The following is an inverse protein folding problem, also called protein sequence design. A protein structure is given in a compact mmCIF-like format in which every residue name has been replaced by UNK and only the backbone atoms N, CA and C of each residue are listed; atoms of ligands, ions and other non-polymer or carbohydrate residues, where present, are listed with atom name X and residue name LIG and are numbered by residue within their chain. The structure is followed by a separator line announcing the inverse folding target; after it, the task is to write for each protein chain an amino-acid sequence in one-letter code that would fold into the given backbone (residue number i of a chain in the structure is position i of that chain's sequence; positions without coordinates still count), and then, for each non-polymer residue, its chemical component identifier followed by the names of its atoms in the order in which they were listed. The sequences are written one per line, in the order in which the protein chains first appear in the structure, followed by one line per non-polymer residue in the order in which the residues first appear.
data_IF_597355466564
#
_entry.id   IF_597355466564
#
_cell.length_a   1.000
_cell.length_b   1.000
_cell.length_c   1.000
_cell.angle_alpha   90.00
_cell.angle_beta   90.00
_cell.angle_gamma   90.00
#
_symmetry.space_group_name_H-M   'P 1'
#
loop_
_entity.id
_entity.type
_entity.pdbx_description
1 polymer ?
#
# COMPACT_ATOMS: atom_id res chain seq x y z
N UNK A 1 -9.40 -20.06 11.01
CA UNK A 1 -8.62 -19.02 10.21
C UNK A 1 -9.83 -18.19 9.59
N UNK A 2 -9.65 -16.68 9.75
CA UNK A 2 -10.40 -15.37 9.34
C UNK A 2 -10.46 -15.41 8.24
N UNK A 3 -11.09 -16.26 7.21
CA UNK A 3 -11.32 -16.11 5.91
C UNK A 3 -11.10 -14.93 5.50
N UNK A 4 -10.35 -14.54 4.49
CA UNK A 4 -10.68 -13.02 3.95
C UNK A 4 -11.69 -13.24 2.59
N UNK A 5 -12.63 -11.89 3.30
CA UNK A 5 -13.08 -12.19 2.13
C UNK A 5 -13.44 -11.05 1.12
N UNK A 6 -12.88 -9.84 1.08
CA UNK A 6 -12.50 -8.70 0.85
C UNK A 6 -11.41 -9.73 -0.85
N UNK A 7 -12.20 -9.43 -2.19
CA UNK A 7 -11.37 -9.61 -3.06
C UNK A 7 -10.81 -7.79 -3.40
N UNK A 8 -9.89 -8.72 -4.04
CA UNK A 8 -8.27 -7.49 -3.97
C UNK A 8 -8.12 -8.19 -5.43
N UNK A 9 -8.09 -6.95 -6.75
CA UNK A 9 -8.31 -7.33 -8.38
C UNK A 9 -6.36 -7.63 -8.73
N UNK A 10 -5.81 -7.01 -7.81
CA UNK A 10 -4.43 -7.58 -7.80
C UNK A 10 -3.62 -7.40 -6.37
N UNK A 11 -3.70 -8.39 -5.36
CA UNK A 11 -2.56 -8.06 -4.08
C UNK A 11 -1.25 -7.96 -4.52
N UNK A 12 -0.44 -9.04 -5.30
CA UNK A 12 0.77 -8.71 -5.01
C UNK A 12 1.54 -7.83 -6.09
N UNK A 13 0.57 -7.47 -7.04
CA UNK A 13 0.87 -6.45 -8.08
C UNK A 13 1.07 -5.02 -7.63
N UNK A 14 -0.38 -4.74 -6.84
CA UNK A 14 -0.57 -3.23 -6.42
C UNK A 14 -0.81 -2.86 -5.33
N UNK A 15 -0.21 -4.11 -3.97
CA UNK A 15 -0.43 -4.01 -2.68
C UNK A 15 0.77 -3.79 -2.33
N UNK A 16 1.48 -5.36 -2.62
CA UNK A 16 3.04 -5.59 -2.30
C UNK A 16 4.13 -5.31 -2.51
N UNK A 17 3.96 -5.17 -4.40
CA UNK A 17 5.04 -4.26 -5.53
C UNK A 17 3.95 -3.07 -5.90
N UNK A 18 5.03 -2.56 -5.71
CA UNK A 18 4.79 -1.13 -6.78
C UNK A 18 5.22 -0.82 -8.28
N UNK A 19 4.50 -0.48 -8.67
CA UNK A 19 4.14 -0.52 -10.15
C UNK A 19 4.66 0.88 -11.17
N UNK A 20 5.15 0.45 -12.52
CA UNK A 20 5.44 1.36 -13.29
C UNK A 20 4.59 1.87 -14.56
N UNK A 21 3.38 2.63 -14.11
CA UNK A 21 2.44 3.27 -14.83
C UNK A 21 2.73 5.20 -15.75
N UNK A 22 3.01 4.72 -16.80
CA UNK A 22 3.38 5.86 -17.80
C UNK A 22 4.21 7.09 -16.66
N UNK A 23 5.39 5.97 -16.76
CA UNK A 23 6.82 6.47 -16.64
C UNK A 23 7.06 6.78 -14.95
N UNK A 24 5.89 6.53 -14.33
CA UNK A 24 5.38 7.19 -13.01
C UNK A 24 5.45 5.67 -12.21
N UNK A 25 6.16 5.60 -10.82
CA UNK A 25 6.26 4.67 -9.50
C UNK A 25 4.88 4.72 -8.96
N UNK A 26 3.90 4.18 -8.76
CA UNK A 26 2.38 3.68 -8.03
C UNK A 26 2.23 2.68 -7.25
N UNK A 27 1.95 3.50 -5.80
CA UNK A 27 1.86 2.46 -4.85
C UNK A 27 3.60 2.32 -4.27
N UNK A 28 3.86 1.14 -3.65
CA UNK A 28 4.54 1.41 -2.74
C UNK A 28 4.71 1.19 -1.40
N UNK A 29 3.63 0.62 -0.62
CA UNK A 29 3.86 1.20 0.71
C UNK A 29 4.16 -0.20 1.28
N UNK A 30 4.98 -0.83 1.10
CA UNK A 30 5.62 -2.00 1.83
C UNK A 30 6.93 -2.14 1.06
N UNK A 31 7.91 -2.84 1.97
CA UNK A 31 8.87 -3.53 0.90
C UNK A 31 9.51 -4.67 0.75
N UNK A 32 8.16 -5.59 1.28
CA UNK A 32 8.17 -7.00 0.71
C UNK A 32 8.42 -7.43 -0.73
N UNK A 33 8.01 -6.26 -1.65
CA UNK A 33 8.37 -6.29 -2.75
C UNK A 33 9.62 -6.14 -3.48
N UNK A 34 9.48 -5.27 -4.75
CA UNK A 34 10.05 -4.71 -5.70
C UNK A 34 10.57 -3.58 -5.41
N UNK A 35 10.16 -3.20 -3.82
CA UNK A 35 10.74 -1.32 -3.01
C UNK A 35 11.40 -1.26 -2.34
N UNK A 36 12.26 -0.16 -2.39
CA UNK A 36 13.23 0.07 -1.31
C UNK A 36 13.54 1.31 -0.88
N UNK A 37 13.65 1.78 0.45
CA UNK A 37 13.79 2.84 1.15
C UNK A 37 14.73 3.35 0.95
N UNK A 38 14.72 4.49 0.40
CA UNK A 38 16.10 5.43 0.57
C UNK A 38 15.84 6.04 1.67
N UNK A 39 15.34 6.54 2.57
CA UNK A 39 15.04 7.55 3.43
C UNK A 39 13.55 7.33 4.43
N UNK A 40 14.01 7.09 5.56
CA UNK A 40 12.71 7.08 6.39
C UNK A 40 12.52 8.53 6.58
N UNK A 41 11.42 9.36 6.49
CA UNK A 41 11.34 11.54 6.85
C UNK A 41 10.50 11.01 8.07
N UNK A 42 9.67 10.59 8.36
CA UNK A 42 9.04 10.31 9.61
C UNK A 42 8.49 8.96 10.00
N UNK A 43 8.34 8.53 11.21
CA UNK A 43 7.54 7.77 11.93
C UNK A 43 6.11 7.62 12.64
N UNK A 44 5.26 7.37 12.97
CA UNK A 44 3.83 7.36 13.76
C UNK A 44 4.07 6.24 14.51
N UNK A 45 3.06 6.64 16.42
CA UNK A 45 3.04 5.73 16.90
C UNK A 45 2.44 4.10 16.51
N UNK A 46 1.43 4.56 15.60
CA UNK A 46 1.16 2.96 14.95
C UNK A 46 2.00 2.53 14.58
N UNK A 47 3.37 2.68 13.97
CA UNK A 47 4.04 1.82 13.26
C UNK A 47 4.23 2.45 11.48
N UNK A 48 3.17 2.81 11.53
CA UNK A 48 3.38 3.70 10.08
C UNK A 48 4.08 4.57 10.10
N UNK A 49 4.93 4.61 8.65
CA UNK A 49 6.26 5.42 8.48
C UNK A 49 6.52 6.52 7.09
N UNK A 50 6.85 7.61 7.12
CA UNK A 50 6.59 7.79 5.43
C UNK A 50 8.44 8.30 5.23
N UNK A 51 8.47 7.43 3.94
CA UNK A 51 9.33 7.27 3.28
C UNK A 51 9.80 7.76 1.75
N UNK A 52 11.38 8.65 1.87
CA UNK A 52 11.68 7.93 0.08
C UNK A 52 12.01 6.88 -0.03
N UNK A 53 11.25 6.44 -1.31
CA UNK A 53 11.36 5.07 -2.21
C UNK A 53 12.21 5.23 -3.37
N UNK A 54 12.42 4.17 -3.54
CA UNK A 54 12.78 4.06 -5.29
C UNK A 54 12.51 2.45 -5.64
N UNK A 55 12.08 1.80 -7.04
CA UNK A 55 11.68 0.50 -7.41
C UNK A 55 12.95 -0.25 -8.32
N UNK A 56 13.43 -1.82 -8.19
CA UNK A 56 13.99 -2.23 -9.45
C UNK A 56 13.13 -1.73 -10.66
N UNK A 57 14.30 -1.42 -11.19
CA UNK A 57 13.76 -1.23 -12.69
C UNK A 57 12.88 -2.81 -13.59
N UNK A 58 11.86 -3.07 -13.89
CA UNK A 58 11.86 -4.26 -14.19
C UNK A 58 12.47 -4.07 -15.85
N UNK A 59 12.92 -3.30 -16.64
CA UNK A 59 13.57 -3.82 -17.47
C UNK A 59 15.02 -3.27 -17.64
N UNK A 60 15.37 -2.86 -16.32
CA UNK A 60 16.68 -2.99 -16.19
C UNK A 60 16.92 -3.11 -14.45
N UNK A 61 17.43 -4.79 -14.22
CA UNK A 61 17.52 -4.85 -12.63
C UNK A 61 18.23 -4.04 -12.04
N UNK A 62 19.89 -3.69 -12.36
CA UNK A 62 20.52 -3.29 -12.24
C UNK A 62 20.53 -1.70 -12.32
N UNK A 63 19.66 -0.85 -12.66
CA UNK A 63 18.41 0.34 -12.01
C UNK A 63 17.38 0.74 -10.98
N UNK A 64 17.12 1.45 -10.27
CA UNK A 64 16.69 1.63 -9.34
C UNK A 64 15.60 2.88 -9.90
N UNK A 65 14.47 3.26 -9.75
CA UNK A 65 13.38 4.57 -10.35
C UNK A 65 13.04 4.73 -9.09
N UNK A 66 13.52 6.07 -8.33
CA UNK A 66 13.00 7.00 -7.77
C UNK A 66 11.56 7.06 -7.83
N UNK A 67 10.75 7.07 -6.84
CA UNK A 67 9.27 7.54 -7.01
C UNK A 67 9.60 9.20 -7.07
N UNK A 68 8.38 9.51 -8.10
CA UNK A 68 8.70 11.09 -8.71
C UNK A 68 7.11 12.03 -8.79
N UNK A 69 6.28 11.11 -7.62
CA UNK A 69 5.38 12.07 -7.24
C UNK A 69 5.36 11.91 -5.88
N UNK A 70 4.71 12.67 -5.06
CA UNK A 70 4.23 13.10 -3.58
C UNK A 70 5.86 13.54 -3.52
N UNK A 71 6.51 14.41 -4.12
CA UNK A 71 7.91 14.61 -3.74
C UNK A 71 9.08 13.27 -3.51
N UNK A 72 8.51 12.09 -4.30
CA UNK A 72 9.26 10.84 -3.81
C UNK A 72 9.05 9.78 -2.56
N UNK A 73 7.84 10.85 -2.03
CA UNK A 73 7.63 10.17 -0.92
C UNK A 73 6.27 8.96 -0.95
N UNK A 74 6.25 7.84 0.17
CA UNK A 74 5.38 6.89 0.32
C UNK A 74 5.12 6.81 1.70
N UNK A 75 3.65 6.35 1.77
CA UNK A 75 3.43 5.98 3.38
C UNK A 75 3.28 4.58 3.57
N UNK A 76 3.74 4.05 4.92
CA UNK A 76 3.91 3.04 4.51
C UNK A 76 3.47 2.25 5.60
N UNK A 77 3.25 0.91 5.44
CA UNK A 77 2.94 0.09 6.47
C UNK A 77 3.70 -0.41 7.71
N UNK A 78 3.51 -0.46 8.52
CA UNK A 78 4.50 -1.25 9.74
C UNK A 78 5.58 -2.55 9.17
N UNK A 79 6.72 -1.43 9.43
CA UNK A 79 8.01 -2.29 8.79
C UNK A 79 7.83 -3.73 9.48
N UNK A 80 7.50 -4.43 9.91
CA UNK A 80 7.11 -5.80 10.47
C UNK A 80 5.67 -6.49 10.08
N UNK A 81 4.96 -5.86 9.61
CA UNK A 81 3.72 -6.48 8.67
C UNK A 81 4.55 -7.55 7.43
N UNK A 82 3.55 -8.93 7.09
CA UNK A 82 4.12 -9.82 6.74
C UNK A 82 2.85 -9.15 5.65
N UNK A 83 2.67 -9.92 4.57
CA UNK A 83 1.76 -10.19 3.07
C UNK A 83 0.47 -10.30 3.94
N UNK A 84 0.47 -11.54 4.56
CA UNK A 84 -0.55 -12.05 4.78
C UNK A 84 -1.06 -11.34 5.93
N UNK A 85 -0.33 -10.87 6.83
CA UNK A 85 -1.05 -9.37 7.99
C UNK A 85 -1.46 -8.47 7.58
N UNK A 86 -1.12 -8.08 5.97
CA UNK A 86 -1.73 -6.69 5.66
C UNK A 86 -2.79 -7.32 5.18
N UNK A 87 -2.98 -8.22 4.49
CA UNK A 87 -4.32 -8.71 3.99
C UNK A 87 -4.65 -9.08 4.66
N UNK A 88 -4.86 -9.34 6.09
CA UNK A 88 -5.95 -9.67 6.68
C UNK A 88 -6.71 -8.29 7.83
N UNK A 89 -5.30 -7.60 7.63
CA UNK A 89 -5.68 -5.71 8.95
C UNK A 89 -6.58 -5.25 7.56
N UNK A 90 -6.45 -5.19 6.42
CA UNK A 90 -7.10 -4.40 5.15
C UNK A 90 -8.37 -5.28 5.13
N UNK A 91 -9.02 -6.62 5.09
CA UNK A 91 -9.86 -7.25 5.17
C UNK A 91 -10.76 -6.66 6.42
N UNK A 92 -10.53 -6.79 7.27
CA UNK A 92 -11.35 -6.49 8.47
C UNK A 92 -11.12 -4.49 8.32
N UNK A 93 -10.72 -4.58 8.12
CA UNK A 93 -10.78 -2.69 7.75
C UNK A 93 -11.55 -2.33 6.88
N UNK A 94 -11.53 -3.28 5.39
CA UNK A 94 -12.71 -2.89 4.84
C UNK A 94 -13.94 -3.38 4.74
N UNK A 95 -14.32 -4.14 5.53
CA UNK A 95 -15.70 -4.50 6.02
C UNK A 95 -16.13 -3.75 7.16
N UNK A 96 -15.47 -3.08 7.31
CA UNK A 96 -16.01 -1.72 8.46
C UNK A 96 -15.93 -0.47 7.80
N UNK A 97 -15.17 -0.48 6.75
CA UNK A 97 -15.29 0.77 5.77
C UNK A 97 -16.17 2.04 5.71
N UNK A 98 -16.25 2.91 5.56
CA UNK A 98 -17.01 4.06 5.04
C UNK A 98 -16.53 4.67 3.55
N UNK A 99 -17.24 4.45 3.40
CA UNK A 99 -17.12 5.63 1.67
C UNK A 99 -16.96 6.40 1.53
N UNK A 100 -15.62 7.02 1.30
CA UNK A 100 -15.35 8.61 1.19
C UNK A 100 -15.36 9.12 -0.21
N UNK A 101 -15.97 8.37 -1.12
CA UNK A 101 -16.60 8.89 -2.41
C UNK A 101 -16.79 7.49 -3.26
N UNK A 102 -17.31 7.75 -4.64
CA UNK A 102 -18.04 6.95 -5.54
C UNK A 102 -16.79 5.27 -5.24
N UNK A 103 -15.55 5.79 -5.48
CA UNK A 103 -14.55 4.30 -5.69
C UNK A 103 -13.83 4.60 -4.90
N UNK A 104 -13.72 4.87 -3.43
CA UNK A 104 -12.71 5.41 -2.45
C UNK A 104 -13.16 5.10 -0.91
N UNK A 105 -12.66 4.74 -0.11
CA UNK A 105 -12.82 4.31 1.15
C UNK A 105 -11.85 5.20 2.28
N UNK A 106 -11.93 4.57 3.52
CA UNK A 106 -11.43 4.82 4.45
C UNK A 106 -11.73 3.59 5.54
N UNK A 107 -10.74 3.08 6.25
CA UNK A 107 -10.74 2.29 7.07
C UNK A 107 -9.81 2.25 8.66
N UNK A 108 -9.94 1.54 9.33
CA UNK A 108 -9.14 1.68 10.83
C UNK A 108 -9.07 -0.09 10.88
N UNK A 109 -7.93 -0.43 10.63
CA UNK A 109 -7.48 -1.85 10.67
C UNK A 109 -7.41 -2.33 12.27
N UNK A 110 -7.54 -3.81 12.54
CA UNK A 110 -7.60 -4.37 13.93
C UNK A 110 -6.26 -3.78 15.06
N UNK A 111 -5.55 -3.83 14.53
CA UNK A 111 -4.06 -3.16 14.84
C UNK A 111 -4.16 -1.37 15.28
N UNK A 112 -5.35 -1.08 14.26
CA UNK A 112 -5.12 0.83 14.88
C UNK A 112 -4.75 2.09 13.95
N UNK A 113 -4.04 0.87 13.03
CA UNK A 113 -3.26 2.12 11.66
C UNK A 113 -5.00 2.45 10.68
N UNK A 114 -4.69 3.98 10.47
CA UNK A 114 -5.64 4.25 9.62
C UNK A 114 -5.23 3.71 8.21
N UNK A 115 -6.13 3.35 7.41
CA UNK A 115 -5.91 2.56 6.15
C UNK A 115 -6.91 4.07 4.98
N UNK A 116 -6.53 4.04 3.46
CA UNK A 116 -7.25 4.66 2.37
C UNK A 116 -7.05 3.51 1.65
N UNK A 117 -8.18 3.14 1.04
CA UNK A 117 -7.90 2.48 -0.55
C UNK A 117 -8.84 3.00 -1.71
N UNK A 118 -9.05 2.28 -2.58
CA UNK A 118 -9.75 2.43 -3.86
C UNK A 118 -10.53 1.05 -4.24
N UNK A 119 -11.66 1.15 -5.00
CA UNK A 119 -12.08 -0.02 -5.42
C UNK A 119 -12.57 0.18 -6.82
N UNK A 120 -12.65 -1.49 -7.61
CA UNK A 120 -13.28 -1.23 -9.19
C UNK A 120 -14.75 -1.17 -8.80
N UNK A 121 -15.50 -1.03 -10.08
CA UNK A 121 -16.83 -0.93 -11.00
C UNK A 121 -17.88 -2.23 -9.98
N UNK A 122 -16.56 -3.34 -9.67
CA UNK A 122 -17.22 -4.79 -9.12
C UNK A 122 -17.22 -4.92 -7.90
N UNK A 123 -16.56 -3.86 -6.91
CA UNK A 123 -16.28 -3.53 -5.61
C UNK A 123 -15.02 -3.97 -5.04
N UNK A 124 -14.21 -4.68 -5.64
CA UNK A 124 -12.53 -5.19 -5.53
C UNK A 124 -11.46 -3.83 -5.38
N UNK A 125 -10.77 -4.43 -4.36
CA UNK A 125 -9.33 -3.38 -3.61
C UNK A 125 -8.92 -3.59 -4.93
N UNK A 126 -8.69 -1.82 -5.47
CA UNK A 126 -7.82 -1.51 -6.34
C UNK A 126 -6.23 -1.42 -6.03
N UNK A 127 -6.34 -0.47 -4.99
CA UNK A 127 -5.23 0.01 -4.23
C UNK A 127 -6.09 0.58 -2.78
N UNK A 128 -4.62 -0.03 -1.89
CA UNK A 128 -4.68 0.68 -0.85
C UNK A 128 -3.20 0.95 0.27
N UNK A 129 -3.84 2.31 0.90
CA UNK A 129 -2.05 2.20 1.45
C UNK A 129 -2.41 3.45 3.34
N UNK A 130 -1.51 3.01 3.90
CA UNK A 130 -1.88 3.75 5.17
C UNK A 130 -1.91 5.02 5.50
N UNK A 131 -2.32 5.64 6.03
CA UNK A 131 -2.65 7.33 6.18
C UNK A 131 -1.60 8.23 7.31
N UNK A 132 -1.85 7.39 8.69
CA UNK A 132 -1.46 7.63 9.69
C UNK A 132 -1.38 6.61 10.72
#
# INVERSE_FOLDING_TARGET
MNNVEAKFENFEGHIINAEMKNGKVKGGHTTLGNVKVKQVTKRYPSGVYEAEIEIQDPKNPNNFIPKSNNSGKSTMFPEHWTADRIKVEVDIAFKNKTMTGTYMWQGKTPSGVQIEGYIDKNGNITSVYPIR
#
